data_IF_704595500220
#
_entry.id   IF_704595500220
#
_cell.length_a   1.000
_cell.length_b   1.000
_cell.length_c   1.000
_cell.angle_alpha   90.00
_cell.angle_beta   90.00
_cell.angle_gamma   90.00
#
_symmetry.space_group_name_H-M   'P 1'
#
loop_
_entity.id
_entity.type
_entity.pdbx_description
1 polymer ?
#
# COMPACT_ATOMS: atom_id res chain seq x y z
N UNK A 1 12.93 -9.46 -9.04
CA UNK A 1 11.82 -10.77 -9.95
C UNK A 1 12.81 -11.56 -9.39
N UNK A 2 12.27 -13.04 -9.25
CA UNK A 2 13.21 -14.29 -8.95
C UNK A 2 12.98 -15.08 -10.40
N UNK A 3 14.51 -15.42 -11.16
CA UNK A 3 14.04 -16.03 -12.40
C UNK A 3 13.57 -16.98 -12.00
N UNK A 4 12.49 -17.47 -13.00
CA UNK A 4 12.15 -18.62 -13.11
C UNK A 4 12.86 -19.42 -13.21
N UNK A 5 13.87 -19.48 -14.12
CA UNK A 5 14.60 -20.33 -14.83
C UNK A 5 15.62 -21.09 -13.09
N UNK A 6 15.93 -19.65 -12.23
CA UNK A 6 16.34 -20.65 -10.90
C UNK A 6 15.76 -21.63 -9.68
N UNK A 7 14.19 -21.13 -9.81
CA UNK A 7 13.22 -21.50 -9.00
C UNK A 7 12.87 -23.21 -9.59
N UNK A 8 12.74 -23.36 -10.97
CA UNK A 8 12.89 -24.65 -11.66
C UNK A 8 13.89 -25.39 -11.44
N UNK A 9 15.13 -24.88 -12.24
CA UNK A 9 16.42 -25.38 -11.67
C UNK A 9 16.26 -25.88 -10.05
N UNK A 10 16.30 -25.28 -9.21
CA UNK A 10 16.50 -25.56 -7.75
C UNK A 10 15.81 -26.96 -7.53
N UNK A 11 14.28 -27.17 -8.25
CA UNK A 11 13.36 -28.04 -7.78
C UNK A 11 14.26 -29.80 -8.66
N UNK A 12 14.91 -29.80 -10.24
CA UNK A 12 15.29 -30.42 -11.21
C UNK A 12 16.76 -30.70 -10.97
N UNK A 13 17.07 -31.76 -10.66
CA UNK A 13 18.62 -32.58 -10.46
C UNK A 13 19.03 -31.99 -12.14
N UNK A 14 18.50 -31.34 -13.25
CA UNK A 14 18.92 -31.55 -14.18
C UNK A 14 17.97 -30.37 -14.99
N UNK A 15 18.87 -29.15 -15.74
CA UNK A 15 18.66 -28.46 -16.43
C UNK A 15 17.60 -28.33 -17.51
N UNK A 16 16.41 -27.81 -17.36
CA UNK A 16 15.08 -28.48 -17.61
C UNK A 16 15.35 -28.07 -19.54
N UNK A 17 14.78 -28.68 -20.34
CA UNK A 17 15.06 -28.39 -22.16
C UNK A 17 13.95 -27.37 -22.47
N UNK A 18 14.69 -26.36 -23.57
CA UNK A 18 13.89 -24.95 -23.70
C UNK A 18 12.27 -25.29 -23.61
N UNK A 19 11.95 -26.50 -24.63
CA UNK A 19 11.07 -26.64 -24.93
C UNK A 19 10.06 -27.37 -23.94
N UNK A 20 10.31 -27.67 -22.66
CA UNK A 20 9.68 -28.01 -21.40
C UNK A 20 9.58 -26.89 -20.62
N UNK A 21 10.37 -26.09 -20.96
CA UNK A 21 9.85 -24.38 -19.91
C UNK A 21 8.81 -23.75 -20.91
N UNK A 22 8.37 -23.58 -21.62
CA UNK A 22 7.90 -22.84 -22.97
C UNK A 22 6.74 -23.67 -23.21
N UNK A 23 6.38 -25.06 -22.54
CA UNK A 23 5.02 -25.60 -22.32
C UNK A 23 4.78 -25.44 -20.76
N UNK A 24 5.08 -25.28 -19.48
CA UNK A 24 5.40 -24.79 -18.44
C UNK A 24 4.40 -23.30 -18.65
N UNK A 25 5.25 -22.59 -18.87
CA UNK A 25 4.94 -20.93 -18.89
C UNK A 25 3.47 -21.02 -19.87
N UNK A 26 3.44 -22.27 -20.66
CA UNK A 26 2.11 -21.58 -21.64
C UNK A 26 1.26 -22.40 -20.60
N UNK A 27 1.28 -23.13 -19.57
CA UNK A 27 0.24 -24.14 -19.08
C UNK A 27 -0.12 -23.17 -17.79
N UNK A 28 0.79 -22.25 -17.39
CA UNK A 28 0.49 -21.46 -16.14
C UNK A 28 -0.44 -20.47 -16.48
N UNK A 29 0.17 -19.54 -17.90
CA UNK A 29 -0.64 -18.68 -17.79
C UNK A 29 -1.60 -18.84 -18.33
N UNK A 30 -1.95 -20.23 -19.03
CA UNK A 30 -3.39 -20.95 -19.75
C UNK A 30 -4.27 -20.72 -18.53
N UNK A 31 -3.78 -21.47 -17.19
CA UNK A 31 -4.29 -21.77 -16.14
C UNK A 31 -4.76 -20.30 -15.44
N UNK A 32 -3.63 -19.52 -15.26
CA UNK A 32 -4.14 -17.74 -14.35
C UNK A 32 -4.43 -17.18 -15.28
N UNK A 33 -4.71 -17.38 -16.33
CA UNK A 33 -6.01 -16.25 -17.04
C UNK A 33 -6.95 -15.99 -16.13
N UNK A 34 -6.95 -14.66 -15.83
CA UNK A 34 -8.25 -14.31 -14.91
C UNK A 34 -8.97 -13.88 -16.21
N UNK A 35 -10.37 -14.08 -16.18
CA UNK A 35 -11.14 -12.99 -17.05
C UNK A 35 -11.50 -11.31 -16.48
N UNK A 36 -11.26 -11.01 -17.70
CA UNK A 36 -11.10 -8.96 -17.00
C UNK A 36 -12.61 -8.62 -16.10
N UNK A 37 -13.63 -9.54 -16.24
CA UNK A 37 -14.97 -9.08 -15.18
C UNK A 37 -14.53 -9.69 -14.23
N UNK A 38 -13.64 -10.53 -13.66
CA UNK A 38 -13.16 -10.79 -12.55
C UNK A 38 -12.65 -10.01 -11.76
N UNK A 39 -11.90 -8.95 -12.38
CA UNK A 39 -11.06 -7.64 -12.16
C UNK A 39 -11.68 -6.52 -11.06
N UNK A 40 -12.10 -7.25 -10.27
CA UNK A 40 -13.01 -5.99 -9.50
C UNK A 40 -11.91 -4.48 -9.15
N UNK A 41 -12.12 -3.46 -9.35
CA UNK A 41 -10.90 -2.48 -8.67
C UNK A 41 -11.20 -2.10 -7.08
N UNK A 42 -9.62 -2.31 -6.83
CA UNK A 42 -9.48 -2.32 -4.95
C UNK A 42 -10.68 -0.89 -4.65
N UNK A 43 -11.39 -0.76 -3.31
CA UNK A 43 -11.62 0.12 -3.04
C UNK A 43 -10.91 1.18 -2.85
N UNK A 44 -11.91 2.60 -3.36
CA UNK A 44 -10.87 3.67 -3.12
C UNK A 44 -10.36 4.32 -1.52
N UNK A 45 -10.89 3.32 -0.72
CA UNK A 45 -10.51 4.21 0.82
C UNK A 45 -9.22 3.16 1.60
N UNK A 46 -8.86 1.97 0.48
CA UNK A 46 -7.78 1.31 0.74
C UNK A 46 -6.24 1.65 -0.37
N UNK A 47 -5.13 1.79 0.16
CA UNK A 47 -3.79 2.60 -0.61
C UNK A 47 -3.00 1.39 -0.07
N UNK A 48 -2.47 0.71 -1.21
CA UNK A 48 -1.15 0.06 -1.42
C UNK A 48 0.37 0.65 -1.05
N UNK A 49 0.76 0.16 0.11
CA UNK A 49 1.80 0.72 0.54
C UNK A 49 3.22 -0.28 0.08
N UNK A 50 4.03 0.02 0.69
CA UNK A 50 5.66 -0.70 0.72
C UNK A 50 5.30 -1.78 1.60
N UNK A 51 4.37 -1.26 3.15
CA UNK A 51 4.68 -2.37 4.49
C UNK A 51 2.94 -2.83 4.21
N UNK A 52 2.14 -2.91 3.53
CA UNK A 52 0.78 -3.02 3.37
C UNK A 52 -0.01 -2.42 2.95
N UNK A 53 -1.46 -2.54 3.31
CA UNK A 53 -2.35 -1.92 2.44
C UNK A 53 -3.03 -0.73 3.73
N UNK A 54 -3.08 -0.01 3.79
CA UNK A 54 -3.18 1.63 4.69
C UNK A 54 -4.77 1.74 4.00
N UNK A 55 -5.71 1.44 5.33
CA UNK A 55 -7.27 2.21 5.37
C UNK A 55 -7.40 3.73 5.84
N UNK A 56 -7.64 4.24 4.51
CA UNK A 56 -7.88 6.14 5.13
C UNK A 56 -8.42 6.63 5.89
N UNK A 57 -9.71 5.64 6.31
CA UNK A 57 -10.83 5.66 7.05
C UNK A 57 -10.70 5.49 8.80
N UNK A 58 -9.81 4.28 8.42
CA UNK A 58 -9.28 3.96 9.59
C UNK A 58 -8.10 4.04 10.40
N UNK A 59 -6.91 4.66 8.95
CA UNK A 59 -6.25 4.57 9.44
C UNK A 59 -4.98 3.41 9.59
N UNK A 60 -5.81 2.12 9.77
CA UNK A 60 -5.23 0.99 9.80
C UNK A 60 -4.16 0.34 8.62
N UNK A 61 -3.52 -0.24 9.50
CA UNK A 61 -2.73 -1.07 8.11
C UNK A 61 -2.61 -2.45 8.30
N UNK A 62 -3.15 -2.92 7.05
CA UNK A 62 -3.37 -4.16 6.53
C UNK A 62 -2.22 -4.98 6.25
N UNK A 63 -2.22 -6.20 6.13
CA UNK A 63 -0.86 -7.09 5.30
C UNK A 63 -1.30 -6.74 3.60
N UNK A 64 -0.42 -7.43 3.01
CA UNK A 64 -0.87 -7.27 1.73
C UNK A 64 -2.06 -8.71 0.87
N UNK A 65 -3.16 -8.25 0.63
CA UNK A 65 -4.19 -9.18 0.25
C UNK A 65 -4.28 -9.26 -1.61
N UNK A 66 -3.95 -10.52 -2.11
CA UNK A 66 -3.54 -10.55 -3.37
C UNK A 66 -5.09 -10.70 -3.89
N UNK A 67 -6.20 -10.80 -3.70
CA UNK A 67 -7.27 -10.83 -4.30
C UNK A 67 -7.91 -9.03 -3.78
N UNK A 68 -7.01 -8.22 -3.52
CA UNK A 68 -7.50 -6.78 -3.86
C UNK A 68 -6.37 -6.31 -5.11
N UNK A 69 -6.89 -6.59 -6.27
CA UNK A 69 -6.25 -6.26 -7.31
C UNK A 69 -5.66 -5.01 -7.81
N UNK A 70 -4.32 -4.64 -6.87
CA UNK A 70 -4.15 -3.01 -6.73
C UNK A 70 -3.13 -3.18 -7.88
N UNK A 71 -3.10 -1.91 -8.77
CA UNK A 71 -2.28 -2.20 -10.00
C UNK A 71 -0.90 -1.22 -9.99
N UNK A 72 -1.17 -0.57 -8.69
CA UNK A 72 0.42 0.03 -8.81
C UNK A 72 0.85 -0.35 -6.83
N UNK A 73 1.73 -0.45 -6.31
CA UNK A 73 2.20 0.42 -4.67
C UNK A 73 3.35 1.38 -4.90
N UNK A 74 2.91 1.96 -4.01
CA UNK A 74 3.48 3.48 -3.50
C UNK A 74 4.81 2.37 -2.98
N UNK A 75 6.10 3.16 -3.18
CA UNK A 75 7.22 2.72 -2.41
C UNK A 75 7.39 3.89 -1.32
N UNK A 76 6.56 3.88 -0.42
CA UNK A 76 6.85 4.24 0.89
C UNK A 76 6.22 3.30 2.16
N UNK A 77 6.75 3.64 3.54
CA UNK A 77 6.75 2.77 4.22
C UNK A 77 5.64 3.69 5.30
N UNK A 78 4.20 3.22 5.32
CA UNK A 78 3.21 3.79 6.45
C UNK A 78 3.37 3.59 8.02
N UNK A 79 4.19 4.76 8.74
CA UNK A 79 4.44 4.64 10.37
C UNK A 79 3.97 5.70 10.68
N UNK A 80 2.74 5.17 11.66
CA UNK A 80 1.69 6.41 12.79
C UNK A 80 2.84 6.96 13.13
N UNK A 81 3.83 6.81 14.02
CA UNK A 81 4.81 7.68 14.61
C UNK A 81 5.62 8.56 13.69
N UNK A 82 5.58 8.32 12.69
CA UNK A 82 6.25 9.05 11.99
C UNK A 82 6.19 11.19 12.22
N UNK A 83 7.37 11.13 12.95
CA UNK A 83 7.54 13.05 12.60
C UNK A 83 8.08 13.79 11.26
N UNK A 84 7.26 14.63 11.15
CA UNK A 84 7.41 15.01 9.64
C UNK A 84 8.54 17.20 10.18
N UNK A 85 9.70 16.97 10.78
CA UNK A 85 9.84 18.42 10.82
C UNK A 85 10.17 19.23 9.67
N UNK A 86 10.45 18.97 8.60
CA UNK A 86 10.40 19.82 7.52
C UNK A 86 9.59 20.33 7.51
N UNK A 87 8.65 19.93 7.34
CA UNK A 87 7.01 19.79 6.77
C UNK A 87 6.43 20.84 7.86
N UNK A 88 6.46 20.52 9.40
CA UNK A 88 5.96 21.25 10.10
C UNK A 88 6.83 22.52 10.25
N UNK A 89 8.22 23.16 9.81
CA UNK A 89 8.40 24.33 9.57
C UNK A 89 8.20 25.06 8.63
N UNK A 90 8.34 24.23 7.02
CA UNK A 90 7.48 24.74 6.78
C UNK A 90 5.91 25.46 6.70
N UNK A 91 5.17 24.78 7.21
CA UNK A 91 3.78 25.12 7.48
C UNK A 91 3.98 26.78 8.63
N UNK A 92 4.71 26.77 9.34
CA UNK A 92 4.95 27.78 10.26
C UNK A 92 5.41 28.55 10.23
N UNK A 93 6.34 28.55 8.83
CA UNK A 93 6.93 30.02 7.63
C UNK A 93 5.49 30.17 6.49
N UNK A 94 4.67 29.79 6.18
CA UNK A 94 3.80 30.03 5.53
C UNK A 94 2.28 30.61 6.32
N UNK A 95 1.95 30.18 7.54
CA UNK A 95 0.93 30.18 8.14
C UNK A 95 0.76 31.63 8.73
N UNK A 96 0.04 32.56 9.16
CA UNK A 96 0.16 33.98 9.61
C UNK A 96 -0.69 33.54 11.23
N UNK A 97 0.43 34.07 12.29
CA UNK A 97 0.50 33.81 13.67
C UNK A 97 -0.74 33.54 14.45
N UNK A 98 -2.18 34.52 13.78
CA UNK A 98 -3.31 34.13 14.75
C UNK A 98 -4.13 33.04 14.19
N UNK A 99 -3.83 31.81 13.59
CA UNK A 99 -4.17 30.92 12.54
C UNK A 99 -3.26 29.39 13.46
N UNK A 100 -2.12 29.98 14.13
CA UNK A 100 -0.67 28.80 14.87
C UNK A 100 -1.13 28.55 15.48
N UNK A 101 -2.00 28.98 16.29
CA UNK A 101 -2.69 28.30 18.02
C UNK A 101 -3.62 26.86 18.01
N UNK A 102 -4.51 27.34 16.97
CA UNK A 102 -5.45 26.57 16.94
C UNK A 102 -5.22 25.46 16.01
N UNK A 103 -4.47 24.92 14.84
CA UNK A 103 -4.01 24.24 14.55
C UNK A 103 -2.80 22.75 15.51
N UNK A 104 -2.19 23.68 16.36
CA UNK A 104 -1.24 22.87 17.47
C UNK A 104 -2.48 22.26 18.70
N UNK A 105 -3.54 22.49 19.10
CA UNK A 105 -4.42 21.38 19.53
C UNK A 105 -5.26 20.78 18.68
N UNK A 106 -5.68 21.42 17.35
CA UNK A 106 -6.14 20.27 16.63
C UNK A 106 -5.19 18.83 15.99
N UNK A 107 -3.65 19.28 16.00
CA UNK A 107 -2.96 18.01 15.30
C UNK A 107 -2.18 17.14 16.61
N UNK A 108 -2.35 17.52 18.12
CA UNK A 108 -2.16 16.62 18.51
C UNK A 108 -3.45 15.50 19.00
N UNK A 109 -4.47 15.72 18.80
CA UNK A 109 -6.06 15.21 18.96
C UNK A 109 -6.30 14.14 17.86
N UNK A 110 -5.32 14.35 17.16
CA UNK A 110 -4.90 12.85 15.65
C UNK A 110 -3.98 11.76 15.96
N UNK A 111 -2.93 12.43 16.82
CA UNK A 111 -1.81 11.04 16.76
C UNK A 111 -1.90 10.61 18.17
N UNK A 112 -2.91 10.01 18.84
CA UNK A 112 -4.13 9.32 20.02
C UNK A 112 -4.94 8.91 19.47
N UNK A 113 -5.17 7.87 18.85
CA UNK A 113 -6.19 7.16 18.25
C UNK A 113 -7.35 7.37 19.23
N UNK A 114 -8.19 8.07 19.50
CA UNK A 114 -9.44 7.90 20.38
C UNK A 114 -10.35 9.32 20.15
N UNK A 115 -11.44 8.62 19.55
CA UNK A 115 -12.60 9.25 20.29
C UNK A 115 -12.76 10.36 18.54
N UNK A 116 -14.10 9.59 17.91
CA UNK A 116 -15.47 9.40 17.60
C UNK A 116 -15.90 11.01 18.34
N UNK A 117 -16.66 11.75 17.11
CA UNK A 117 -17.52 12.56 17.36
C UNK A 117 -17.28 14.07 17.54
N UNK A 118 -16.60 14.84 16.39
CA UNK A 118 -17.15 16.45 16.47
C UNK A 118 -17.33 16.61 15.34
N UNK A 119 -18.06 16.42 14.41
CA UNK A 119 -18.52 16.79 13.60
C UNK A 119 -19.88 17.74 14.12
N UNK A 120 -19.79 18.57 14.74
CA UNK A 120 -20.99 19.21 14.81
C UNK A 120 -20.23 20.50 15.64
N UNK A 121 -20.27 21.63 14.30
CA UNK A 121 -20.16 22.99 14.60
C UNK A 121 -18.35 23.33 13.82
N UNK A 122 -18.54 23.24 12.52
CA UNK A 122 -18.21 24.00 11.49
C UNK A 122 -19.22 24.43 10.72
#
# INVERSE_FOLDING_TARGET
EKDLTEVLSNQADTKPSSTLLDQVIRIIGAKSWVAEKQLQEPPLNLINLRNGILDIETGQLHPHNPQLWFTSVIDVEYNPNAECPNFLKFLSEILPLKRTQQYKSCLATHSTGAATRAAHLC
#
